data_IF_816497997519
#
_entry.id   IF_816497997519
#
_cell.length_a   1.000
_cell.length_b   1.000
_cell.length_c   1.000
_cell.angle_alpha   90.00
_cell.angle_beta   90.00
_cell.angle_gamma   90.00
#
_symmetry.space_group_name_H-M   'P 1'
#
loop_
_entity.id
_entity.type
_entity.pdbx_description
1 polymer ?
#
# COMPACT_ATOMS: atom_id res chain seq x y z
N UNK A 1 2.76 -18.41 37.82
CA UNK A 1 3.63 -17.52 36.68
C UNK A 1 2.95 -16.29 36.42
N UNK A 2 4.31 -14.98 36.18
CA UNK A 2 3.19 -13.88 36.17
C UNK A 2 3.06 -13.65 34.51
N UNK A 3 1.89 -13.45 34.37
CA UNK A 3 1.05 -13.16 33.23
C UNK A 3 1.51 -11.92 32.35
N UNK A 4 2.24 -12.04 31.05
CA UNK A 4 2.77 -10.72 30.32
C UNK A 4 1.56 -9.78 30.24
N UNK A 5 1.79 -8.49 30.03
CA UNK A 5 1.36 -7.35 30.13
C UNK A 5 0.65 -7.04 28.78
N UNK A 6 -0.55 -6.39 28.93
CA UNK A 6 -1.11 -6.31 27.67
C UNK A 6 -0.84 -4.59 26.86
N UNK A 7 -0.60 -5.30 25.42
CA UNK A 7 0.00 -3.98 25.14
C UNK A 7 -0.73 -2.98 24.73
N UNK A 8 -0.22 -1.61 23.48
CA UNK A 8 -1.33 -0.92 23.73
C UNK A 8 -1.40 -1.38 22.27
N UNK A 9 -2.86 -0.81 21.51
CA UNK A 9 -3.43 -1.03 19.83
C UNK A 9 -2.44 -0.15 19.20
N UNK A 10 -1.99 -0.92 18.26
CA UNK A 10 -1.16 -0.36 16.89
C UNK A 10 -1.89 0.71 16.64
N UNK A 11 -3.25 1.10 16.04
CA UNK A 11 -3.88 2.20 15.64
C UNK A 11 -3.28 3.31 15.97
N UNK A 12 -3.46 4.25 15.35
CA UNK A 12 -2.78 5.28 15.68
C UNK A 12 -3.99 6.72 16.17
N UNK A 13 -3.61 6.74 17.54
CA UNK A 13 -4.71 7.60 18.99
C UNK A 13 -5.84 6.91 19.69
N UNK A 14 -5.39 5.59 19.30
CA UNK A 14 -6.04 4.50 20.09
C UNK A 14 -5.47 3.90 21.50
N UNK A 15 -6.32 4.55 22.77
CA UNK A 15 -5.94 4.47 23.87
C UNK A 15 -6.30 3.15 24.41
N UNK A 16 -6.78 2.12 23.74
CA UNK A 16 -6.88 0.58 24.29
C UNK A 16 -6.10 -0.30 24.38
N UNK A 17 -5.86 -1.35 24.92
CA UNK A 17 -4.63 -2.14 25.69
C UNK A 17 -4.94 -3.56 25.10
N UNK A 18 -4.27 -4.76 24.40
CA UNK A 18 -5.21 -5.73 23.87
C UNK A 18 -3.67 -6.73 24.32
N UNK A 19 -4.45 -7.94 24.21
CA UNK A 19 -4.14 -9.10 24.78
C UNK A 19 -2.56 -9.30 23.73
N UNK A 20 -2.21 -10.13 24.51
CA UNK A 20 -0.46 -10.56 23.53
C UNK A 20 -0.95 -11.61 22.30
N UNK A 21 -0.45 -10.97 21.28
CA UNK A 21 -0.95 -11.74 20.15
C UNK A 21 -1.42 -10.78 19.27
N UNK A 22 -2.39 -9.71 19.93
CA UNK A 22 -3.47 -9.14 19.03
C UNK A 22 -2.68 -7.82 18.66
N UNK A 23 -2.42 -7.08 17.34
CA UNK A 23 -1.96 -6.23 17.06
C UNK A 23 -2.92 -4.96 17.37
N UNK A 24 -3.83 -4.97 16.83
CA UNK A 24 -5.09 -3.79 16.98
C UNK A 24 -6.66 -4.50 17.99
N UNK A 25 -7.13 -3.99 18.65
CA UNK A 25 -8.38 -4.22 19.36
C UNK A 25 -9.51 -4.48 18.20
N UNK A 26 -10.50 -5.02 19.10
CA UNK A 26 -11.82 -5.18 18.10
C UNK A 26 -12.28 -4.51 16.77
N UNK A 27 -12.25 -3.37 16.83
CA UNK A 27 -13.17 -2.05 16.37
C UNK A 27 -11.87 -1.85 15.31
N UNK A 28 -10.74 -1.63 15.76
CA UNK A 28 -9.60 -1.63 14.52
C UNK A 28 -9.08 -2.66 13.86
N UNK A 29 -9.32 -4.15 14.18
CA UNK A 29 -8.54 -4.88 13.38
C UNK A 29 -9.16 -5.12 12.09
N UNK A 30 -10.28 -4.71 11.91
CA UNK A 30 -10.98 -4.77 10.38
C UNK A 30 -10.25 -3.52 9.52
N UNK A 31 -10.23 -2.75 9.99
CA UNK A 31 -9.33 -1.01 9.16
C UNK A 31 -8.10 -1.79 8.46
N UNK A 32 -7.59 -3.13 9.84
CA UNK A 32 -6.32 -3.68 9.39
C UNK A 32 -5.84 -4.59 8.45
N UNK A 33 -6.91 -5.38 8.34
CA UNK A 33 -7.48 -6.78 7.35
C UNK A 33 -6.30 -6.78 6.68
N UNK A 34 -5.83 -6.22 5.97
CA UNK A 34 -4.93 -6.27 4.47
C UNK A 34 -3.98 -6.60 5.07
N UNK A 35 -3.30 -6.22 6.72
CA UNK A 35 -1.76 -6.71 6.56
C UNK A 35 -1.18 -7.69 7.24
N UNK A 36 -2.29 -8.52 7.40
CA UNK A 36 -2.90 -9.72 7.64
C UNK A 36 -3.02 -10.86 6.30
N UNK A 37 -3.22 -10.28 5.30
CA UNK A 37 -3.57 -10.88 3.59
C UNK A 37 -2.09 -11.49 3.53
N UNK A 38 -1.83 -12.18 2.84
CA UNK A 38 -0.63 -12.44 2.20
C UNK A 38 -0.30 -12.03 0.04
N UNK A 39 0.95 -11.62 0.43
CA UNK A 39 1.03 -10.75 -0.68
C UNK A 39 -0.06 -11.09 -2.05
N UNK A 40 -0.21 -12.34 -2.51
CA UNK A 40 -0.96 -12.98 -3.48
C UNK A 40 -2.73 -12.50 -2.94
N UNK A 41 -3.12 -12.49 -1.64
CA UNK A 41 -4.45 -12.07 -1.30
C UNK A 41 -4.54 -10.81 -1.51
N UNK A 42 -3.61 -9.92 -1.69
CA UNK A 42 -3.72 -8.35 -1.85
C UNK A 42 -4.29 -8.16 -3.45
N UNK A 43 -3.61 -9.13 -4.21
CA UNK A 43 -4.06 -9.03 -5.74
C UNK A 43 -2.20 -9.26 -6.51
N UNK A 44 -1.08 -8.94 -5.89
CA UNK A 44 0.15 -9.55 -6.32
C UNK A 44 0.31 -10.92 -6.84
N UNK A 45 -0.41 -10.90 -7.54
CA UNK A 45 -0.03 -12.72 -8.41
C UNK A 45 0.63 -12.80 -9.91
N UNK A 46 0.67 -13.75 -10.52
CA UNK A 46 0.96 -13.97 -11.93
C UNK A 46 0.18 -13.13 -12.69
N UNK A 47 -1.05 -12.61 -12.58
CA UNK A 47 -1.94 -12.04 -13.74
C UNK A 47 -1.15 -10.22 -13.32
N UNK A 48 -1.15 -10.02 -11.91
CA UNK A 48 -0.47 -8.86 -11.57
C UNK A 48 0.57 -8.58 -12.75
N UNK A 49 1.85 -9.48 -12.53
CA UNK A 49 2.89 -9.44 -13.16
C UNK A 49 2.76 -9.47 -14.78
N UNK A 50 2.11 -10.07 -15.37
CA UNK A 50 2.06 -10.23 -16.47
C UNK A 50 1.18 -8.94 -16.98
N UNK A 51 0.40 -8.21 -16.43
CA UNK A 51 -0.11 -6.65 -16.80
C UNK A 51 1.23 -5.76 -16.63
N UNK A 52 1.58 -5.72 -15.44
CA UNK A 52 2.55 -4.94 -15.09
C UNK A 52 3.83 -5.05 -16.15
N UNK A 53 4.23 -6.29 -16.35
CA UNK A 53 5.15 -6.15 -18.01
C UNK A 53 5.08 -5.48 -19.09
N UNK A 54 3.54 -5.90 -19.57
CA UNK A 54 3.06 -5.30 -20.68
C UNK A 54 2.95 -4.01 -20.26
N UNK A 55 2.51 -3.21 -19.17
CA UNK A 55 2.59 -1.44 -18.67
C UNK A 55 3.46 -0.89 -18.67
N UNK A 56 4.71 -1.53 -17.98
CA UNK A 56 6.26 -1.04 -18.24
C UNK A 56 6.78 -1.05 -19.75
N UNK A 57 6.36 -1.93 -20.77
CA UNK A 57 6.72 -1.79 -22.03
C UNK A 57 5.96 -0.53 -23.07
N UNK A 58 4.99 -0.58 -22.85
CA UNK A 58 4.12 0.77 -23.29
C UNK A 58 4.61 1.74 -22.58
N UNK A 59 4.99 2.27 -21.51
CA UNK A 59 5.48 3.08 -20.47
C UNK A 59 6.91 2.83 -20.23
N UNK A 60 8.09 2.82 -20.88
CA UNK A 60 9.13 2.72 -20.21
C UNK A 60 9.68 3.85 -19.70
N UNK A 61 9.19 5.18 -19.38
CA UNK A 61 9.85 6.26 -18.43
C UNK A 61 8.96 6.30 -17.38
N UNK A 62 9.83 6.61 -16.14
CA UNK A 62 9.34 7.55 -15.28
C UNK A 62 8.85 8.95 -15.20
N UNK A 63 7.44 8.67 -14.76
CA UNK A 63 6.53 10.15 -15.25
C UNK A 63 7.02 11.08 -14.22
N UNK A 64 7.05 10.86 -12.91
CA UNK A 64 7.83 11.87 -12.04
C UNK A 64 9.08 12.31 -12.84
N UNK A 65 10.02 11.43 -13.32
CA UNK A 65 11.07 12.18 -13.74
C UNK A 65 11.16 13.05 -15.44
N UNK A 66 10.11 12.52 -16.23
CA UNK A 66 10.01 13.02 -17.40
C UNK A 66 9.41 14.44 -16.99
N UNK A 67 8.55 14.25 -15.97
CA UNK A 67 7.89 15.74 -15.75
C UNK A 67 9.05 16.64 -15.23
N UNK A 68 9.98 16.34 -14.71
CA UNK A 68 11.41 17.68 -14.17
C UNK A 68 12.35 17.18 -15.34
N UNK A 69 12.34 16.73 -17.08
CA UNK A 69 12.83 16.82 -17.74
C UNK A 69 14.14 15.90 -18.15
N UNK A 70 13.54 14.83 -16.97
CA UNK A 70 14.98 13.70 -16.84
C UNK A 70 14.19 12.38 -17.05
N UNK A 71 15.12 11.70 -18.68
CA UNK A 71 14.98 10.49 -18.64
C UNK A 71 15.44 9.73 -17.84
N UNK A 72 14.43 8.80 -17.30
CA UNK A 72 14.86 7.08 -16.46
C UNK A 72 13.65 6.44 -16.91
N UNK A 73 14.45 5.12 -17.08
CA UNK A 73 13.51 4.15 -17.11
C UNK A 73 12.85 3.94 -15.80
N UNK A 74 11.60 3.84 -16.19
CA UNK A 74 10.20 2.93 -15.38
C UNK A 74 11.12 1.70 -14.78
N UNK A 75 10.68 1.09 -13.44
CA UNK A 75 11.44 -0.23 -13.01
C UNK A 75 10.20 -0.69 -12.28
N UNK A 76 8.99 0.36 -11.92
CA UNK A 76 8.00 -0.55 -11.06
C UNK A 76 6.77 0.14 -11.60
N UNK A 77 5.58 -0.37 -11.59
CA UNK A 77 4.02 0.00 -11.77
C UNK A 77 3.77 0.46 -10.13
N UNK A 78 3.08 1.75 -10.02
CA UNK A 78 2.88 2.08 -8.62
C UNK A 78 1.51 2.43 -8.95
N UNK A 79 0.70 2.29 -8.15
CA UNK A 79 -0.97 2.84 -7.73
C UNK A 79 -0.68 4.31 -7.60
N UNK A 80 -1.45 5.33 -8.70
CA UNK A 80 -1.28 6.81 -8.18
C UNK A 80 -2.45 6.72 -6.33
N UNK A 81 -3.40 6.34 -6.55
CA UNK A 81 -4.38 6.27 -5.25
C UNK A 81 -3.67 4.65 -4.90
N UNK A 82 -3.41 4.99 -3.20
CA UNK A 82 -3.19 3.72 -2.89
C UNK A 82 -4.22 2.95 -3.00
N UNK A 83 -4.86 1.73 -3.46
CA UNK A 83 -5.65 0.50 -3.27
C UNK A 83 -6.60 0.12 -2.08
N UNK A 84 -5.82 -0.05 -1.02
CA UNK A 84 -6.29 -0.45 0.44
C UNK A 84 -6.88 -1.54 0.13
N UNK A 85 -6.84 -2.53 -0.26
CA UNK A 85 -7.89 -3.52 -0.57
C UNK A 85 -8.71 -3.69 -1.88
N UNK A 86 -9.37 -2.28 -1.96
CA UNK A 86 -10.30 -2.14 -3.37
C UNK A 86 -9.63 -2.88 -4.70
N UNK A 87 -10.00 -3.65 -4.70
CA UNK A 87 -9.65 -4.43 -6.44
C UNK A 87 -10.46 -3.89 -7.59
N UNK A 88 -11.54 -3.16 -7.28
CA UNK A 88 -11.39 -2.10 -9.06
C UNK A 88 -10.72 -1.28 -8.97
N UNK A 89 -10.39 -0.09 -7.97
CA UNK A 89 -9.08 0.74 -8.15
C UNK A 89 -7.37 -0.29 -8.01
N UNK A 90 -7.41 -0.86 -7.96
CA UNK A 90 -6.08 -2.15 -7.62
C UNK A 90 -5.91 -2.22 -9.28
N UNK A 91 -7.14 -2.78 -10.00
CA UNK A 91 -6.94 -3.07 -11.53
C UNK A 91 -7.26 -1.97 -12.35
N UNK A 92 -7.73 -0.95 -12.07
CA UNK A 92 -7.69 0.77 -13.12
C UNK A 92 -6.66 0.82 -13.38
N UNK A 93 -6.61 0.78 -14.41
CA UNK A 93 -4.82 1.14 -15.41
C UNK A 93 -4.79 2.46 -15.66
N UNK A 94 -5.75 3.11 -15.16
CA UNK A 94 -6.18 4.60 -15.77
C UNK A 94 -5.36 5.36 -13.71
N UNK A 95 -5.35 4.40 -12.88
CA UNK A 95 -4.62 4.54 -11.65
C UNK A 95 -3.25 4.32 -11.48
N UNK A 96 -2.32 3.62 -12.75
CA UNK A 96 -1.15 3.09 -13.01
C UNK A 96 -0.46 4.13 -12.95
N UNK A 97 0.87 4.26 -12.57
CA UNK A 97 1.90 5.00 -13.31
C UNK A 97 3.22 4.43 -13.00
N UNK A 98 4.03 4.62 -14.07
CA UNK A 98 5.34 4.22 -14.12
C UNK A 98 6.30 4.98 -13.75
N UNK A 99 7.09 4.79 -12.87
CA UNK A 99 8.07 4.95 -11.62
C UNK A 99 9.40 4.30 -11.63
N UNK A 100 9.75 5.08 -11.24
CA UNK A 100 11.76 4.46 -11.37
C UNK A 100 11.76 3.80 -10.05
N UNK A 101 12.72 3.00 -9.12
CA UNK A 101 12.75 3.05 -7.93
C UNK A 101 12.90 4.18 -7.02
N UNK A 102 13.68 4.86 -7.28
CA UNK A 102 14.02 6.25 -6.12
C UNK A 102 12.37 6.96 -6.38
N UNK A 103 11.92 7.23 -7.45
CA UNK A 103 10.77 7.70 -7.49
C UNK A 103 9.51 7.24 -6.41
N UNK A 104 9.25 5.73 -6.72
CA UNK A 104 8.43 5.74 -6.21
C UNK A 104 8.88 5.11 -4.54
N UNK A 105 10.01 4.83 -4.17
CA UNK A 105 9.83 4.91 -3.02
C UNK A 105 9.77 6.07 -2.13
N UNK A 106 9.96 7.24 -2.56
CA UNK A 106 9.83 8.46 -2.38
C UNK A 106 8.13 8.59 -2.06
N UNK A 107 7.71 8.29 -3.63
CA UNK A 107 6.14 8.20 -3.06
C UNK A 107 5.53 7.86 -1.50
N UNK A 108 6.12 6.38 -1.55
CA UNK A 108 5.66 5.65 -0.39
C UNK A 108 5.74 6.46 0.73
N UNK A 109 7.11 6.67 0.72
CA UNK A 109 7.38 7.67 2.44
C UNK A 109 6.71 8.82 2.03
N UNK A 110 6.36 10.09 1.63
CA UNK A 110 6.06 11.02 1.60
C UNK A 110 4.45 10.98 1.39
N UNK A 111 3.87 10.47 0.32
CA UNK A 111 2.52 10.16 0.06
C UNK A 111 1.02 9.01 0.52
N UNK A 112 2.24 7.60 0.38
CA UNK A 112 1.53 6.67 0.90
C UNK A 112 1.09 6.15 2.39
N UNK A 113 2.14 6.45 3.06
CA UNK A 113 2.46 6.17 4.34
C UNK A 113 1.66 6.34 5.32
N UNK A 114 0.68 7.73 5.19
CA UNK A 114 -0.46 8.20 6.48
C UNK A 114 -1.77 7.41 5.73
N UNK A 115 -2.55 6.32 5.92
CA UNK A 115 -3.46 5.91 5.62
C UNK A 115 -4.61 7.12 6.10
N UNK A 116 -5.39 7.67 5.16
CA UNK A 116 -6.50 8.61 6.01
C UNK A 116 -7.57 7.58 6.12
N UNK A 117 -8.23 7.49 7.78
CA UNK A 117 -9.20 6.40 8.29
C UNK A 117 -10.51 7.49 7.96
N UNK A 118 -11.57 6.89 7.80
CA UNK A 118 -12.84 7.50 7.50
C UNK A 118 -13.57 6.88 8.96
N UNK A 119 -13.49 7.46 9.58
CA UNK A 119 -14.30 7.14 10.65
C UNK A 119 -16.33 7.90 10.34
N UNK A 120 -16.42 6.95 10.41
CA UNK A 120 -18.21 7.24 10.34
C UNK A 120 -18.94 8.03 11.73
N UNK A 121 -18.72 9.32 12.08
CA UNK A 121 -19.73 9.97 13.26
C UNK A 121 -21.05 9.85 13.25
#
# INVERSE_FOLDING_TARGET
>A
MPRRPALPCKHPNCPRLVPYGSKYCEEHSHLHSLEVKSTKAKGYDSRWNKARLRFLKIHPFCVRCLNRNRYRRATVVDHIVPHRGNQKLFWDEGNWQPLCKSCHDHKTMTEDHTPIYGYDF
#
